data_IF_811572000020
#
_entry.id   IF_811572000020
#
_cell.length_a   1.000
_cell.length_b   1.000
_cell.length_c   1.000
_cell.angle_alpha   90.00
_cell.angle_beta   90.00
_cell.angle_gamma   90.00
#
_symmetry.space_group_name_H-M   'P 1'
#
loop_
_entity.id
_entity.type
_entity.pdbx_description
1 polymer ?
#
# COMPACT_ATOMS: atom_id res chain seq x y z
N UNK A 1 5.45 12.17 -17.01
CA UNK A 1 4.68 12.90 -16.77
C UNK A 1 3.47 12.52 -16.80
N UNK A 2 2.69 12.70 -15.59
CA UNK A 2 0.69 12.26 -16.15
C UNK A 2 0.26 13.22 -15.86
N UNK A 3 -0.70 13.92 -16.82
CA UNK A 3 -1.57 15.20 -16.52
C UNK A 3 -3.09 14.36 -16.29
N UNK A 4 -3.60 15.47 -15.37
CA UNK A 4 -5.32 15.10 -15.42
C UNK A 4 -6.04 16.32 -15.47
N UNK A 5 -7.07 15.75 -16.70
CA UNK A 5 -7.98 17.17 -16.73
C UNK A 5 -9.03 17.36 -15.49
N UNK A 6 -8.07 18.51 -15.07
CA UNK A 6 -9.88 19.13 -14.18
C UNK A 6 -10.86 19.88 -14.28
N UNK A 7 -11.86 19.63 -14.13
CA UNK A 7 -13.07 20.37 -14.56
C UNK A 7 -12.58 22.12 -14.19
N UNK A 8 -13.35 22.89 -14.99
CA UNK A 8 -13.49 23.99 -14.45
C UNK A 8 -14.01 24.04 -13.23
N UNK A 9 -14.92 25.18 -12.52
CA UNK A 9 -15.74 25.13 -11.45
C UNK A 9 -17.55 24.54 -11.72
N UNK A 10 -17.12 23.85 -12.72
CA UNK A 10 -18.74 23.50 -13.54
C UNK A 10 -18.99 21.83 -13.13
N UNK A 11 -17.83 21.17 -12.47
CA UNK A 11 -18.17 19.77 -12.25
C UNK A 11 -17.55 19.50 -11.45
N UNK A 12 -18.21 18.26 -9.76
CA UNK A 12 -17.62 18.03 -9.00
C UNK A 12 -15.84 17.41 -9.28
N UNK A 13 -15.35 17.61 -8.67
CA UNK A 13 -13.79 16.98 -8.41
C UNK A 13 -13.73 15.83 -7.77
N UNK A 14 -14.80 15.11 -7.02
CA UNK A 14 -14.95 14.23 -6.73
C UNK A 14 -15.59 12.98 -7.97
N UNK A 15 -15.94 13.65 -9.02
CA UNK A 15 -16.00 12.35 -10.04
C UNK A 15 -14.63 12.10 -10.95
N UNK A 16 -13.46 12.71 -10.68
CA UNK A 16 -12.25 12.75 -10.73
C UNK A 16 -11.36 12.28 -9.96
N UNK A 17 -11.85 12.37 -8.77
CA UNK A 17 -10.71 12.22 -7.28
C UNK A 17 -11.21 10.93 -6.93
N UNK A 18 -11.15 9.91 -6.50
CA UNK A 18 -11.31 9.15 -5.60
C UNK A 18 -10.41 8.00 -4.85
N UNK A 19 -10.57 7.57 -3.79
CA UNK A 19 -9.59 7.03 -2.68
C UNK A 19 -10.34 5.84 -2.16
N UNK A 20 -9.47 5.21 -1.72
CA UNK A 20 -9.29 3.57 -1.59
C UNK A 20 -8.29 3.49 -0.36
N UNK A 21 -8.86 2.46 0.48
CA UNK A 21 -8.18 1.50 1.40
C UNK A 21 -8.38 0.15 1.40
N UNK A 22 -7.15 -0.70 1.38
CA UNK A 22 -7.76 -2.02 1.45
C UNK A 22 -6.83 -2.47 2.91
N UNK A 23 -7.35 -3.05 3.81
CA UNK A 23 -6.88 -4.10 5.26
C UNK A 23 -6.18 -4.82 4.81
N UNK A 24 -6.53 -5.36 3.40
CA UNK A 24 -5.47 -6.43 2.82
C UNK A 24 -3.36 -5.97 2.65
N UNK A 25 -3.98 -4.49 1.84
CA UNK A 25 -2.89 -3.63 1.43
C UNK A 25 -1.93 -3.58 2.50
N UNK A 26 -2.41 -2.32 3.45
CA UNK A 26 -2.24 -2.66 4.78
C UNK A 26 -1.78 -3.80 5.74
N UNK A 27 -2.00 -5.07 5.60
CA UNK A 27 -1.19 -5.95 5.93
C UNK A 27 -0.09 -6.00 5.26
N UNK A 28 0.02 -6.60 3.72
CA UNK A 28 0.82 -6.41 3.17
C UNK A 28 2.30 -5.75 3.11
N UNK A 29 2.32 -4.10 3.42
CA UNK A 29 2.26 -3.01 3.61
C UNK A 29 3.21 -3.15 5.35
N UNK A 30 2.78 -3.60 6.33
CA UNK A 30 3.21 -4.05 7.53
C UNK A 30 4.37 -5.20 7.37
N UNK A 31 3.71 -6.21 6.55
CA UNK A 31 5.18 -7.05 5.87
C UNK A 31 6.57 -6.62 5.36
N UNK A 32 6.13 -5.45 4.34
CA UNK A 32 7.06 -4.86 3.96
C UNK A 32 7.85 -4.82 4.74
N UNK A 33 7.30 -3.64 5.38
CA UNK A 33 8.27 -2.11 6.54
C UNK A 33 9.16 -3.33 7.37
N UNK A 34 8.00 -4.49 7.86
CA UNK A 34 9.00 -5.24 8.87
C UNK A 34 10.25 -6.16 8.09
N UNK A 35 10.01 -6.26 6.57
CA UNK A 35 10.66 -7.11 6.17
C UNK A 35 12.15 -5.68 5.67
N UNK A 36 12.18 -4.89 5.84
CA UNK A 36 13.30 -3.92 5.68
C UNK A 36 14.89 -4.17 6.36
N UNK A 37 15.86 -3.89 6.16
CA UNK A 37 17.14 -3.97 6.60
C UNK A 37 17.23 -3.04 7.90
N UNK A 38 16.67 -1.74 7.16
CA UNK A 38 16.35 -0.51 8.09
C UNK A 38 15.18 -0.19 8.08
N UNK A 39 14.03 -0.41 9.06
CA UNK A 39 12.58 -0.08 9.12
C UNK A 39 12.97 1.46 9.08
N UNK A 40 11.77 1.82 8.47
CA UNK A 40 11.52 3.54 8.77
C UNK A 40 11.42 4.06 10.09
N UNK A 41 12.07 5.11 10.63
CA UNK A 41 12.49 5.33 11.80
C UNK A 41 11.25 5.26 13.38
N UNK A 42 9.87 5.86 12.60
CA UNK A 42 8.53 5.63 13.42
C UNK A 42 8.09 4.14 13.39
N UNK A 43 8.49 3.07 12.98
CA UNK A 43 8.37 1.78 12.79
C UNK A 43 9.53 0.83 13.56
N UNK A 44 10.75 1.39 13.90
CA UNK A 44 11.61 0.89 14.57
C UNK A 44 11.47 0.24 15.87
N UNK A 45 10.94 0.68 16.80
CA UNK A 45 10.31 0.06 17.51
C UNK A 45 9.06 -1.03 17.70
N UNK A 46 8.15 -0.67 16.48
CA UNK A 46 7.28 -1.52 16.57
C UNK A 46 7.89 -3.08 15.63
N UNK A 47 8.86 -2.83 14.46
CA UNK A 47 9.65 -3.96 14.42
C UNK A 47 10.16 -4.67 14.81
N UNK A 48 10.57 -4.51 15.85
CA UNK A 48 11.82 -4.97 17.25
C UNK A 48 10.46 -5.57 18.08
N UNK A 49 9.59 -5.21 18.55
CA UNK A 49 8.33 -5.61 19.06
C UNK A 49 7.47 -7.02 18.50
N UNK A 50 7.18 -6.90 16.79
CA UNK A 50 6.64 -7.51 16.40
C UNK A 50 7.51 -8.81 15.87
N UNK A 51 9.38 -8.75 15.37
CA UNK A 51 9.59 -9.66 15.62
C UNK A 51 9.83 -11.00 16.92
N UNK A 52 10.08 -10.09 17.66
CA UNK A 52 9.78 -10.72 19.60
C UNK A 52 8.44 -11.30 19.70
N UNK A 53 7.10 -11.09 19.13
CA UNK A 53 6.01 -12.11 18.84
C UNK A 53 6.08 -13.09 18.01
N UNK A 54 6.25 -13.11 16.59
CA UNK A 54 6.37 -13.95 16.11
C UNK A 54 7.60 -14.78 16.58
N UNK A 55 8.36 -14.89 17.15
CA UNK A 55 9.34 -15.97 18.18
C UNK A 55 8.49 -16.38 18.62
N UNK A 56 7.94 -16.01 19.96
CA UNK A 56 6.45 -16.39 20.83
C UNK A 56 5.72 -16.95 20.04
N UNK A 57 5.51 -17.13 18.88
CA UNK A 57 4.35 -17.71 18.40
C UNK A 57 4.29 -18.70 17.66
N UNK A 58 6.39 -18.64 17.64
CA UNK A 58 6.70 -19.71 16.35
C UNK A 58 7.09 -19.40 15.12
N UNK A 59 6.56 -18.37 14.72
CA UNK A 59 6.25 -17.62 13.45
C UNK A 59 7.55 -17.14 12.47
N UNK A 60 8.19 -17.32 13.60
CA UNK A 60 9.84 -16.88 12.86
C UNK A 60 10.30 -17.64 11.76
N UNK A 61 10.40 -18.53 11.75
CA UNK A 61 10.97 -19.56 10.88
C UNK A 61 10.09 -19.16 9.55
N UNK A 62 9.19 -19.28 9.74
CA UNK A 62 8.05 -18.93 7.94
C UNK A 62 8.37 -17.16 7.76
N UNK A 63 8.38 -17.05 8.86
CA UNK A 63 8.66 -15.24 8.16
C UNK A 63 9.74 -15.35 7.62
N UNK A 64 11.01 -15.84 8.41
CA UNK A 64 12.17 -15.85 7.49
C UNK A 64 12.18 -16.50 6.08
N UNK A 65 11.71 -17.65 5.95
CA UNK A 65 11.41 -18.01 4.57
C UNK A 65 10.38 -17.33 3.52
N UNK A 66 9.31 -15.92 4.22
CA UNK A 66 8.96 -15.65 3.30
C UNK A 66 9.25 -13.84 3.21
N UNK A 67 10.33 -13.52 3.96
CA UNK A 67 11.15 -12.29 3.91
C UNK A 67 11.42 -11.92 2.67
N UNK A 68 12.08 -12.92 1.26
CA UNK A 68 11.83 -12.33 0.32
C UNK A 68 10.74 -11.79 -0.88
N UNK A 69 9.64 -12.61 -0.41
CA UNK A 69 8.47 -11.77 -1.24
C UNK A 69 8.26 -10.10 -0.80
N UNK A 70 8.80 -10.03 0.38
CA UNK A 70 8.27 -8.49 0.88
C UNK A 70 9.47 -7.89 1.02
N UNK A 71 10.82 -7.99 0.82
CA UNK A 71 11.62 -7.05 0.85
C UNK A 71 11.70 -5.88 -0.21
N UNK A 72 11.84 -6.11 -1.22
CA UNK A 72 11.69 -5.19 -2.64
C UNK A 72 10.46 -4.48 -3.46
N UNK A 73 9.12 -5.29 -2.67
CA UNK A 73 8.33 -4.64 -2.76
C UNK A 73 6.94 -5.62 -2.51
N UNK A 74 5.51 -4.79 -2.24
CA UNK A 74 4.62 -5.42 -1.97
C UNK A 74 4.10 -6.31 -3.21
N UNK A 75 3.49 -7.83 -3.05
CA UNK A 75 3.00 -8.74 -4.16
C UNK A 75 2.10 -8.08 -4.92
N UNK A 76 1.52 -8.23 -6.07
CA UNK A 76 0.45 -7.40 -6.85
C UNK A 76 -0.62 -7.74 -6.11
N UNK A 77 -0.59 -8.94 -5.91
CA UNK A 77 -1.91 -9.60 -4.95
C UNK A 77 -2.62 -8.85 -4.31
N UNK A 78 -1.76 -7.86 -3.49
CA UNK A 78 -2.61 -6.77 -2.39
C UNK A 78 -2.67 -5.91 -2.61
N UNK A 79 -2.33 -5.20 -4.21
CA UNK A 79 -2.66 -3.89 -4.96
C UNK A 79 -4.27 -3.22 -4.21
N UNK A 80 -4.50 -2.40 -4.03
CA UNK A 80 -5.62 -1.73 -3.69
C UNK A 80 -6.82 -1.65 -4.58
N UNK A 81 -6.53 -1.67 -6.01
CA UNK A 81 -6.81 -1.68 -6.88
C UNK A 81 -7.87 -3.27 -7.20
N UNK A 82 -6.77 -4.38 -6.85
CA UNK A 82 -7.88 -5.76 -7.24
C UNK A 82 -8.82 -6.15 -5.67
N UNK A 83 -8.18 -5.55 -4.08
CA UNK A 83 -8.54 -5.75 -3.16
C UNK A 83 -9.89 -4.39 -2.62
N UNK A 84 -10.21 -3.84 -3.19
CA UNK A 84 -11.19 -2.60 -2.68
C UNK A 84 -12.50 -3.28 -2.57
N UNK A 85 -12.98 -4.34 -2.37
CA UNK A 85 -13.78 -4.60 -2.24
C UNK A 85 -13.84 -5.56 -0.38
N UNK A 86 -12.62 -6.03 -0.31
CA UNK A 86 -12.18 -7.13 0.66
C UNK A 86 -11.93 -6.35 1.54
N UNK A 87 -13.14 -6.42 2.50
CA UNK A 87 -13.04 -5.13 3.79
C UNK A 87 -13.09 -6.12 4.82
N UNK A 88 -14.12 -7.07 4.87
CA UNK A 88 -14.64 -8.00 5.89
C UNK A 88 -13.78 -8.90 6.14
N UNK A 89 -13.76 -9.34 7.42
CA UNK A 89 -12.95 -10.44 8.11
C UNK A 89 -12.90 -11.41 6.93
N UNK A 90 -14.28 -12.36 6.65
CA UNK A 90 -14.62 -13.40 5.93
C UNK A 90 -14.10 -13.30 4.70
N UNK A 91 -14.71 -11.90 3.81
CA UNK A 91 -13.43 -11.88 2.83
C UNK A 91 -12.20 -11.90 2.26
N UNK A 92 -11.85 -11.43 3.73
CA UNK A 92 -10.11 -11.67 3.65
C UNK A 92 -9.60 -12.77 3.53
N UNK A 93 -10.08 -13.78 4.28
CA UNK A 93 -9.93 -15.21 4.31
C UNK A 93 -10.37 -15.87 2.81
N UNK A 94 -11.69 -15.61 2.75
CA UNK A 94 -11.74 -16.61 1.69
C UNK A 94 -10.92 -15.80 -0.08
N UNK A 95 -10.32 -14.71 0.18
CA UNK A 95 -9.92 -13.80 -0.63
C UNK A 95 -8.48 -14.78 -1.06
N UNK A 96 -7.84 -14.89 0.41
CA UNK A 96 -6.45 -15.80 0.47
C UNK A 96 -6.47 -17.36 -0.09
N UNK A 97 -7.74 -17.87 -0.09
CA UNK A 97 -7.89 -19.10 -0.28
C UNK A 97 -8.30 -19.31 -1.88
N UNK A 98 -9.02 -18.18 -2.61
CA UNK A 98 -9.56 -18.42 -3.84
C UNK A 98 -8.59 -17.53 -5.06
N UNK A 99 -7.34 -16.87 -3.99
CA UNK A 99 -6.55 -16.10 -4.92
C UNK A 99 -5.52 -17.10 -6.08
N UNK A 100 -5.76 -17.73 -7.35
CA UNK A 100 -5.34 -18.30 -8.17
C UNK A 100 -3.87 -18.37 -8.31
N UNK A 101 -3.74 -19.60 -8.32
CA UNK A 101 -2.21 -19.77 -7.96
C UNK A 101 -1.38 -19.44 -9.24
N UNK A 102 -2.05 -19.04 -10.67
CA UNK A 102 -1.23 -18.37 -11.68
C UNK A 102 -1.09 -16.74 -11.53
N UNK A 103 -1.99 -16.42 -10.05
CA UNK A 103 -2.03 -14.62 -9.82
C UNK A 103 -1.19 -15.05 -9.12
N UNK A 104 -0.63 -15.07 -8.00
CA UNK A 104 0.19 -15.25 -7.09
C UNK A 104 1.57 -15.52 -7.80
N UNK A 105 1.67 -16.43 -8.05
CA UNK A 105 3.18 -16.48 -9.25
C UNK A 105 3.09 -14.94 -9.77
N UNK A 106 2.72 -14.85 -10.76
CA UNK A 106 2.54 -13.07 -11.14
C UNK A 106 3.16 -11.98 -10.22
N UNK A 107 2.70 -12.09 -9.41
CA UNK A 107 2.60 -10.97 -8.34
C UNK A 107 4.01 -10.84 -7.40
N UNK A 108 4.36 -12.28 -7.29
CA UNK A 108 5.75 -12.70 -6.49
C UNK A 108 6.88 -12.27 -7.08
N UNK A 109 6.81 -12.68 -8.84
CA UNK A 109 7.77 -12.84 -9.60
C UNK A 109 9.36 -12.07 -9.84
N UNK A 110 7.98 -10.55 -10.05
CA UNK A 110 9.13 -9.35 -10.23
C UNK A 110 9.74 -9.21 -8.81
N UNK A 111 9.34 -9.32 -7.52
CA UNK A 111 9.77 -9.41 -6.36
C UNK A 111 11.40 -9.86 -5.87
N UNK A 112 10.62 -11.14 -6.48
CA UNK A 112 12.12 -12.39 -6.41
C UNK A 112 13.30 -12.34 -7.43
N UNK A 113 12.67 -11.49 -8.20
CA UNK A 113 13.68 -11.49 -9.92
C UNK A 113 14.48 -9.86 -9.32
N UNK A 114 13.80 -9.15 -7.99
CA UNK A 114 14.95 -7.80 -7.72
C UNK A 114 15.90 -8.25 -7.00
N UNK A 115 15.30 -9.52 -6.09
CA UNK A 115 15.77 -10.11 -4.45
C UNK A 115 17.22 -10.36 -5.36
N UNK A 116 17.01 -11.47 -6.29
CA UNK A 116 18.19 -12.29 -7.11
C UNK A 116 19.46 -11.10 -7.60
N UNK A 117 19.17 -9.81 -7.63
CA UNK A 117 20.12 -9.09 -8.01
C UNK A 117 20.69 -8.41 -7.26
N UNK A 118 20.76 -8.57 -5.81
CA UNK A 118 21.30 -7.96 -4.49
C UNK A 118 21.64 -9.46 -3.63
N UNK A 119 20.85 -10.61 -3.99
CA UNK A 119 21.35 -11.42 -3.17
C UNK A 119 21.41 -12.93 -4.01
N UNK A 120 21.70 -13.93 -2.86
CA UNK A 120 21.40 -15.58 -3.62
C UNK A 120 20.34 -15.59 -3.84
N UNK A 121 19.77 -16.86 -4.76
CA UNK A 121 18.28 -16.81 -4.81
C UNK A 121 17.66 -17.77 -3.21
N UNK A 122 16.96 -17.51 -2.89
CA UNK A 122 15.99 -17.84 -1.69
C UNK A 122 15.36 -19.15 -2.35
N UNK A 123 15.35 -20.03 -0.52
CA UNK A 123 14.79 -20.97 -0.78
C UNK A 123 13.14 -21.16 -1.61
N UNK A 124 12.36 -20.44 -1.19
CA UNK A 124 11.45 -19.70 -1.43
C UNK A 124 11.02 -19.76 -3.25
N UNK A 125 12.08 -19.34 -3.48
CA UNK A 125 12.06 -19.56 -5.49
C UNK A 125 12.48 -20.55 -5.69
N UNK A 126 13.22 -21.38 -5.14
CA UNK A 126 12.69 -22.95 -5.67
C UNK A 126 11.83 -23.57 -5.41
N UNK A 127 11.38 -23.24 -4.67
CA UNK A 127 10.18 -24.30 -4.43
C UNK A 127 9.17 -23.93 -5.09
N UNK A 128 9.14 -22.20 -5.53
CA UNK A 128 8.17 -21.54 -6.37
C UNK A 128 8.06 -22.44 -7.83
N UNK A 129 9.68 -22.65 -8.21
CA UNK A 129 9.65 -23.08 -9.48
C UNK A 129 9.10 -25.01 -9.36
N UNK A 130 9.76 -25.94 -8.23
CA UNK A 130 9.16 -27.07 -8.54
C UNK A 130 7.72 -27.18 -8.02
N UNK A 131 6.54 -26.20 -6.96
CA UNK A 131 5.52 -26.41 -6.44
C UNK A 131 4.68 -25.32 -6.44
N UNK A 132 4.62 -24.24 -7.29
CA UNK A 132 3.48 -23.34 -7.10
C UNK A 132 2.63 -22.88 -5.89
N UNK A 133 1.80 -24.33 -6.21
CA UNK A 133 0.48 -24.40 -5.23
C UNK A 133 1.00 -24.91 -3.63
N UNK A 134 2.41 -25.47 -3.28
CA UNK A 134 2.24 -25.88 -2.17
C UNK A 134 3.54 -24.35 -1.59
N UNK A 135 3.84 -23.82 -1.84
CA UNK A 135 4.57 -22.28 -1.96
C UNK A 135 3.11 -21.50 -1.87
N UNK A 136 2.49 -21.84 -2.07
CA UNK A 136 1.42 -20.57 -2.24
C UNK A 136 0.08 -21.13 -1.11
N UNK A 137 0.04 -22.42 -0.71
CA UNK A 137 -0.13 -22.98 0.85
C UNK A 137 0.18 -22.82 1.40
N UNK A 138 1.28 -22.73 1.70
CA UNK A 138 2.60 -22.09 2.82
C UNK A 138 1.85 -20.41 3.24
N UNK A 139 2.14 -19.51 2.10
CA UNK A 139 2.00 -18.39 2.00
C UNK A 139 0.40 -17.83 2.64
N UNK A 140 -0.58 -18.74 1.89
CA UNK A 140 -2.22 -18.49 2.87
C UNK A 140 -2.18 -18.76 3.82
N UNK A 141 -1.64 -19.65 4.67
CA UNK A 141 -1.26 -20.64 6.05
C UNK A 141 -0.95 -19.16 6.94
N UNK A 142 0.38 -18.62 6.57
CA UNK A 142 1.03 -17.51 6.62
C UNK A 142 0.78 -16.35 7.54
N UNK A 143 -0.03 -15.90 6.07
CA UNK A 143 -0.59 -14.86 6.26
C UNK A 143 -1.76 -14.59 6.68
N UNK A 144 -2.95 -15.77 6.97
CA UNK A 144 -3.99 -15.58 7.63
C UNK A 144 -3.65 -15.88 9.43
N UNK A 145 -2.68 -16.17 9.25
CA UNK A 145 -1.90 -16.74 10.93
C UNK A 145 -1.17 -15.39 11.04
N UNK A 146 -0.61 -14.63 10.54
CA UNK A 146 -0.41 -13.29 11.01
C UNK A 146 -1.26 -11.75 10.85
N UNK A 147 -2.26 -12.01 9.95
CA UNK A 147 -3.90 -11.48 9.86
C UNK A 147 -4.10 -11.57 11.47
N UNK A 148 -4.62 -12.83 11.72
CA UNK A 148 -5.55 -13.44 13.12
C UNK A 148 -4.34 -13.21 14.74
N UNK A 149 -3.26 -13.37 14.72
CA UNK A 149 -2.45 -12.78 15.67
C UNK A 149 -1.63 -11.93 15.95
N UNK A 150 -1.46 -11.01 14.89
CA UNK A 150 -1.17 -9.50 14.81
C UNK A 150 -1.98 -8.78 14.58
N UNK A 151 -2.50 -8.49 13.18
CA UNK A 151 -2.45 -7.27 12.09
C UNK A 151 -4.14 -7.08 12.50
N UNK A 152 -5.04 -7.70 12.79
CA UNK A 152 -6.44 -7.39 13.32
C UNK A 152 -6.18 -6.21 14.50
N UNK A 153 -5.86 -6.53 15.17
CA UNK A 153 -5.61 -5.77 16.61
C UNK A 153 -4.94 -4.20 15.77
N UNK A 154 -3.79 -3.89 15.28
CA UNK A 154 -3.15 -3.09 14.49
C UNK A 154 -4.18 -2.57 13.45
N UNK A 155 -5.04 -3.35 13.00
CA UNK A 155 -6.05 -2.61 11.98
C UNK A 155 -7.02 -2.14 12.39
N UNK A 156 -7.39 -2.39 13.74
CA UNK A 156 -8.20 -1.76 14.56
C UNK A 156 -7.80 -0.33 15.15
N UNK A 157 -6.60 0.22 15.36
CA UNK A 157 -6.05 1.28 16.11
C UNK A 157 -5.57 1.80 14.67
N UNK A 158 -5.26 1.74 13.88
CA UNK A 158 -5.22 2.63 12.64
C UNK A 158 -6.09 3.05 11.67
N UNK A 159 -7.41 2.18 12.00
CA UNK A 159 -8.53 2.63 11.08
C UNK A 159 -9.11 3.56 11.49
N UNK A 160 -9.09 4.31 12.35
CA UNK A 160 -9.49 5.81 12.65
C UNK A 160 -8.98 6.86 12.27
N UNK A 161 -7.31 6.23 11.52
CA UNK A 161 -6.56 7.29 10.87
C UNK A 161 -7.08 7.45 9.47
N UNK A 162 -7.60 6.35 8.70
CA UNK A 162 -8.09 6.28 7.30
C UNK A 162 -9.02 7.48 7.15
N UNK A 163 -10.49 7.23 8.32
CA UNK A 163 -11.08 8.20 8.31
C UNK A 163 -10.63 9.51 8.26
N UNK A 164 -9.70 9.93 9.24
CA UNK A 164 -9.36 11.72 9.65
C UNK A 164 -9.16 11.37 8.12
N UNK A 165 -8.04 10.63 7.22
CA UNK A 165 -7.92 11.01 5.82
C UNK A 165 -8.97 11.20 4.88
N UNK A 166 -9.73 10.23 4.91
CA UNK A 166 -11.31 10.44 4.38
C UNK A 166 -11.23 11.68 4.40
N UNK A 167 -12.12 11.91 5.27
CA UNK A 167 -12.36 13.22 5.64
C UNK A 167 -12.10 14.63 5.03
N UNK A 168 -10.68 14.20 5.19
CA UNK A 168 -9.59 15.68 4.63
C UNK A 168 -9.40 15.85 3.60
N UNK A 169 -9.50 14.64 2.16
CA UNK A 169 -9.55 14.09 1.44
C UNK A 169 -11.10 14.67 1.01
N UNK A 170 -12.00 14.44 1.46
CA UNK A 170 -13.41 14.90 1.18
C UNK A 170 -13.62 16.41 1.39
N UNK A 171 -12.99 17.19 2.64
CA UNK A 171 -13.13 18.75 2.25
C UNK A 171 -11.89 19.39 0.79
N UNK A 172 -10.55 18.80 0.92
CA UNK A 172 -9.92 19.41 -0.18
C UNK A 172 -10.35 19.26 -1.29
N UNK A 173 -11.12 18.56 -1.70
CA UNK A 173 -12.12 18.26 -3.17
C UNK A 173 -13.11 19.30 -2.96
N UNK A 174 -13.59 19.93 -2.54
CA UNK A 174 -14.23 21.40 -2.91
C UNK A 174 -14.42 22.41 -3.58
N UNK A 175 -12.89 22.56 -3.34
CA UNK A 175 -11.95 23.13 -4.52
C UNK A 175 -10.98 22.80 -4.82
N UNK A 176 -10.32 23.81 -6.15
CA UNK A 176 -9.58 23.27 -6.82
C UNK A 176 -7.55 23.36 -6.13
N UNK A 177 -7.88 25.20 -5.09
CA UNK A 177 -6.67 25.28 -4.42
C UNK A 177 -6.52 24.75 -3.43
N UNK A 178 -7.68 24.02 -2.57
CA UNK A 178 -7.61 23.22 -1.16
C UNK A 178 -7.20 21.36 -2.33
N UNK A 179 -7.48 21.05 -3.35
CA UNK A 179 -7.28 19.57 -3.72
C UNK A 179 -5.90 19.76 -3.86
N UNK A 180 -5.21 21.16 -4.46
CA UNK A 180 -3.56 21.35 -5.11
C UNK A 180 -2.85 21.68 -3.60
N UNK A 181 -3.26 21.97 -2.65
CA UNK A 181 -2.40 22.87 -1.43
C UNK A 181 -2.50 21.10 -0.92
N UNK A 182 -3.70 20.25 -0.64
CA UNK A 182 -3.64 19.01 -0.04
C UNK A 182 -2.62 18.06 -0.78
N UNK A 183 -2.57 17.95 -2.10
CA UNK A 183 -1.68 17.04 -2.91
C UNK A 183 -0.34 17.86 -3.25
N UNK A 184 -0.08 19.07 -2.87
CA UNK A 184 1.11 19.70 -2.86
C UNK A 184 1.80 18.70 -1.64
N UNK A 185 1.13 18.90 -0.18
CA UNK A 185 1.34 18.59 0.90
C UNK A 185 2.13 17.01 1.15
N UNK A 186 1.04 16.39 0.28
CA UNK A 186 2.08 14.99 -0.31
C UNK A 186 3.22 14.84 -0.81
N UNK A 187 3.42 15.56 -2.28
CA UNK A 187 4.30 15.74 -3.07
C UNK A 187 4.40 16.93 -3.59
N UNK A 188 5.71 17.55 -3.21
CA UNK A 188 5.10 19.22 -3.80
C UNK A 188 5.77 19.40 -5.13
N UNK A 189 6.19 18.33 -6.01
CA UNK A 189 6.59 18.30 -7.43
C UNK A 189 4.78 18.04 -8.34
N UNK A 190 3.97 17.70 -7.32
CA UNK A 190 2.28 17.80 -7.84
C UNK A 190 1.82 19.22 -7.84
N UNK A 191 1.67 19.73 -9.43
CA UNK A 191 1.49 21.29 -9.95
C UNK A 191 0.35 21.38 -10.55
N UNK A 192 -0.72 22.58 -10.35
CA UNK A 192 -1.47 22.87 -10.85
C UNK A 192 -1.67 24.02 -12.13
N UNK A 193 -1.83 23.74 -13.63
CA UNK A 193 -1.43 24.54 -14.44
C UNK A 193 -3.10 25.28 -14.46
N UNK A 194 -3.24 26.40 -14.09
CA UNK A 194 -4.41 27.40 -14.30
C UNK A 194 -4.54 27.80 -16.03
N UNK A 195 -3.51 27.45 -16.77
CA UNK A 195 -4.12 27.92 -18.19
C UNK A 195 -4.52 26.62 -18.95
N UNK A 196 -4.53 25.41 -18.91
CA UNK A 196 -4.73 24.32 -19.48
C UNK A 196 -5.83 23.36 -18.44
N UNK A 197 -5.91 23.66 -17.04
CA UNK A 197 -6.88 23.17 -15.89
C UNK A 197 -6.41 22.03 -15.68
N UNK A 198 -5.06 21.76 -15.67
CA UNK A 198 -4.80 19.84 -15.76
C UNK A 198 -3.74 19.96 -14.07
N UNK A 199 -4.35 19.26 -13.49
CA UNK A 199 -2.92 18.67 -12.68
C UNK A 199 -2.04 17.73 -13.47
N UNK A 200 -0.91 18.57 -13.00
CA UNK A 200 0.70 17.64 -13.66
C UNK A 200 1.50 16.65 -12.56
N UNK A 201 1.31 15.96 -12.81
CA UNK A 201 2.78 14.70 -11.74
C UNK A 201 3.76 14.77 -12.64
N UNK A 202 4.46 14.52 -12.05
CA UNK A 202 5.85 14.23 -12.24
C UNK A 202 5.93 12.64 -12.46
N UNK A 203 6.04 11.60 -13.65
CA UNK A 203 6.28 10.33 -13.31
C UNK A 203 8.23 9.69 -14.20
N UNK A 204 8.35 8.99 -13.86
CA UNK A 204 9.37 8.20 -14.51
C UNK A 204 9.72 7.55 -15.93
N UNK A 205 8.18 7.89 -16.86
CA UNK A 205 7.67 7.39 -17.89
C UNK A 205 7.15 8.12 -18.68
N UNK A 206 6.94 7.85 -20.27
CA UNK A 206 6.33 7.97 -21.11
C UNK A 206 4.80 9.10 -20.73
N UNK A 207 4.77 10.45 -21.35
CA UNK A 207 3.90 11.36 -20.69
C UNK A 207 2.44 10.88 -21.16
N UNK A 208 1.97 10.70 -20.19
CA UNK A 208 -0.01 10.64 -20.25
C UNK A 208 -1.17 10.98 -19.72
N UNK A 209 -2.24 10.97 -20.28
CA UNK A 209 -3.00 11.98 -19.99
C UNK A 209 -4.37 10.74 -18.94
N UNK A 210 -4.33 10.80 -17.66
CA UNK A 210 -5.38 9.84 -17.07
C UNK A 210 -6.89 10.36 -16.76
N UNK A 211 -7.76 9.43 -16.95
CA UNK A 211 -8.43 10.14 -16.71
C UNK A 211 -9.06 10.39 -15.47
N UNK A 212 -8.60 9.62 -14.14
CA UNK A 212 -9.21 9.43 -12.94
C UNK A 212 -7.68 9.30 -12.04
N UNK A 213 -7.50 10.67 -11.00
CA UNK A 213 -6.37 9.78 -9.94
C UNK A 213 -7.01 9.30 -8.57
N UNK A 214 -6.51 8.09 -8.36
CA UNK A 214 -7.37 7.41 -7.29
C UNK A 214 -6.02 7.22 -6.00
N UNK A 215 -6.45 8.16 -4.99
CA UNK A 215 -5.73 7.91 -3.79
C UNK A 215 -5.51 7.10 -2.93
N UNK A 216 -4.47 5.83 -2.61
CA UNK A 216 -4.33 5.49 -2.06
C UNK A 216 -3.20 5.67 -0.61
N UNK A 217 -4.06 6.06 0.54
CA UNK A 217 -2.85 6.57 1.46
C UNK A 217 -2.26 4.67 2.04
N UNK A 218 -1.55 4.95 2.98
CA UNK A 218 -0.87 3.89 3.68
C UNK A 218 -0.37 4.38 4.64
N UNK A 219 -0.72 3.39 5.94
CA UNK A 219 0.13 3.83 7.49
C UNK A 219 1.18 2.98 7.20
N UNK A 220 1.70 1.72 7.09
CA UNK A 220 2.99 1.05 6.97
C UNK A 220 3.16 1.78 5.85
N UNK A 221 3.21 1.97 4.66
CA UNK A 221 3.78 2.39 3.72
C UNK A 221 4.37 3.83 3.98
N UNK A 222 5.65 3.37 4.26
CA UNK A 222 6.59 4.88 4.91
C UNK A 222 7.41 5.29 4.28
N UNK A 223 7.30 5.29 2.71
CA UNK A 223 8.33 5.56 1.72
C UNK A 223 8.09 7.29 0.94
N UNK A 224 8.71 7.61 0.13
CA UNK A 224 7.84 8.94 -0.63
C UNK A 224 6.74 8.56 -1.83
N UNK A 225 5.91 9.17 -1.97
CA UNK A 225 4.66 8.99 -2.33
C UNK A 225 5.13 8.56 -4.21
N UNK A 226 4.50 7.73 -4.67
CA UNK A 226 4.71 6.63 -5.90
C UNK A 226 3.30 6.78 -6.42
N UNK A 227 3.44 7.33 -7.57
CA UNK A 227 2.56 8.00 -8.38
C UNK A 227 2.68 6.15 -10.15
N UNK A 228 1.96 5.42 -9.79
CA UNK A 228 1.87 4.99 -10.66
C UNK A 228 0.51 5.10 -12.00
N UNK A 229 0.93 4.39 -13.52
CA UNK A 229 -0.25 4.52 -14.42
C UNK A 229 -1.00 2.77 -14.17
N UNK A 230 -2.53 2.50 -13.85
CA UNK A 230 -2.94 1.23 -14.23
C UNK A 230 -3.95 1.70 -15.05
N UNK A 231 -4.11 0.82 -16.68
CA UNK A 231 -5.05 1.47 -17.49
C UNK A 231 -5.13 2.79 -17.76
N UNK A 232 -6.49 3.89 -17.25
CA UNK A 232 -6.74 4.55 -18.12
C UNK A 232 -6.51 6.07 -16.55
N UNK A 233 -6.03 5.01 -15.50
CA UNK A 233 -6.11 5.66 -14.10
C UNK A 233 -4.40 6.32 -13.97
N UNK A 234 -4.60 7.19 -12.93
CA UNK A 234 -3.07 7.57 -11.72
C UNK A 234 -3.27 6.89 -10.78
N UNK A 235 -2.40 6.28 -9.83
CA UNK A 235 -2.84 5.81 -8.98
C UNK A 235 -1.58 6.25 -7.84
N UNK A 236 -1.98 7.42 -6.76
CA UNK A 236 -1.17 7.76 -6.12
C UNK A 236 -1.25 7.12 -4.62
N UNK A 237 0.07 6.43 -4.32
CA UNK A 237 -0.28 6.14 -3.23
C UNK A 237 1.57 6.73 -2.15
N UNK A 238 0.61 7.05 -1.05
CA UNK A 238 1.37 7.95 0.32
C UNK A 238 1.22 7.32 1.34
N UNK A 239 2.32 7.91 2.14
CA UNK A 239 2.27 7.85 3.11
C UNK A 239 1.33 8.63 4.10
N UNK A 240 0.16 8.48 5.18
CA UNK A 240 -0.36 8.96 6.11
C UNK A 240 0.60 10.18 6.88
N UNK A 241 0.46 11.19 7.42
CA UNK A 241 1.21 12.01 7.90
C UNK A 241 0.45 11.83 9.44
N UNK A 242 0.98 11.43 10.45
CA UNK A 242 0.84 11.60 11.69
C UNK A 242 1.07 13.57 11.93
N UNK A 243 -0.28 13.63 11.27
CA UNK A 243 -0.72 15.18 11.89
C UNK A 243 -0.20 15.16 13.27
N UNK A 244 -0.12 16.70 14.12
CA UNK A 244 0.39 16.57 15.57
C UNK A 244 -0.45 16.36 15.93
N UNK A 245 -0.34 14.89 17.59
CA UNK A 245 -0.98 14.80 18.41
C UNK A 245 -1.52 16.04 19.06
N UNK A 246 -2.40 16.32 19.26
CA UNK A 246 -2.13 17.64 20.23
C UNK A 246 -1.37 17.35 21.43
N UNK A 247 -1.25 18.35 22.04
CA UNK A 247 -0.35 17.35 23.31
C UNK A 247 -1.82 17.03 24.38
N UNK A 248 -1.30 15.88 25.35
CA UNK A 248 -2.25 15.65 26.22
C UNK A 248 -2.09 16.49 27.49
N UNK A 249 -3.11 17.39 27.34
CA UNK A 249 -2.69 18.34 28.61
C UNK A 249 -2.52 17.36 29.79
N UNK A 250 -1.97 16.89 30.60
CA UNK A 250 -2.00 16.46 31.82
C UNK A 250 -3.00 17.36 32.62
N UNK A 251 -3.55 15.88 32.90
CA UNK A 251 -4.71 16.01 34.24
C UNK A 251 -3.87 16.09 35.31
#
# INVERSE_FOLDING_TARGET
MITIPLPGNHSPLSNLISYSVSPLYEMAASLYTLAQETPPERFAYWTEEKLEQFESARLLKEWGYFVPLFRYGIPDSFDPLHTKGVMAVDDQYEYFVTLPTDHFMRSIKPILEEWILHHDAPEVAFDLEEDADYVKGRFSLFVSSYWQLFFEANWEAIAPKFVREAERIYYSLQGIESLTTYLQSISPAITYDTETHRLTCPSNGPSYDAHHLILYPSYYYAQEPTLTKKGWNAHLLFSISEGPTQPKTPS
#
